data_IF_001333810202
#
_entry.id   IF_001333810202
#
_cell.length_a   1.000
_cell.length_b   1.000
_cell.length_c   1.000
_cell.angle_alpha   90.00
_cell.angle_beta   90.00
_cell.angle_gamma   90.00
#
_symmetry.space_group_name_H-M   'P 1'
#
loop_
_entity.id
_entity.type
_entity.pdbx_description
1 polymer ?
#
# COMPACT_ATOMS: atom_id res chain seq x y z
N UNK A 1 -0.61 39.79 -12.25
CA UNK A 1 -0.24 39.42 -10.41
C UNK A 1 -0.94 37.96 -10.77
N UNK A 2 -2.61 38.19 -10.54
CA UNK A 2 -3.55 36.63 -10.35
C UNK A 2 -2.73 36.03 -10.57
N UNK A 3 -2.32 36.05 -12.07
CA UNK A 3 -2.13 34.65 -13.38
C UNK A 3 -1.21 33.54 -13.14
N UNK A 4 -0.25 34.73 -12.45
CA UNK A 4 1.02 33.96 -12.11
C UNK A 4 0.79 32.82 -10.69
N UNK A 5 0.12 33.93 -10.03
CA UNK A 5 -0.55 33.10 -9.23
C UNK A 5 -1.01 31.96 -8.89
N UNK A 6 -1.82 31.92 -9.71
CA UNK A 6 -2.57 30.48 -10.15
C UNK A 6 -1.74 29.30 -10.93
N UNK A 7 -0.97 30.10 -11.64
CA UNK A 7 0.20 29.10 -12.38
C UNK A 7 1.13 28.53 -11.27
N UNK A 8 1.36 29.27 -10.15
CA UNK A 8 2.68 28.62 -9.31
C UNK A 8 1.77 27.79 -8.25
N UNK A 9 0.46 27.95 -7.24
CA UNK A 9 -0.58 27.23 -7.37
C UNK A 9 -0.79 26.03 -7.55
N UNK A 10 -1.23 25.67 -8.60
CA UNK A 10 -1.45 24.52 -9.97
C UNK A 10 -0.18 23.58 -9.82
N UNK A 11 0.90 24.62 -10.05
CA UNK A 11 1.96 23.97 -10.13
C UNK A 11 2.31 23.25 -9.00
N UNK A 12 2.64 23.35 -7.76
CA UNK A 12 2.85 22.98 -6.38
C UNK A 12 1.56 21.80 -6.62
N UNK A 13 0.78 21.96 -6.77
CA UNK A 13 -0.41 20.50 -6.78
C UNK A 13 -0.19 19.67 -7.09
N UNK A 14 0.13 19.80 -8.50
CA UNK A 14 0.87 19.25 -9.50
C UNK A 14 2.54 18.47 -9.00
N UNK A 15 3.21 19.28 -8.41
CA UNK A 15 4.45 18.37 -7.71
C UNK A 15 4.13 17.80 -6.75
N UNK A 16 3.10 18.02 -6.34
CA UNK A 16 2.49 17.49 -4.59
C UNK A 16 1.83 16.15 -5.27
N UNK A 17 0.92 15.78 -6.16
CA UNK A 17 0.31 14.59 -7.08
C UNK A 17 1.32 13.60 -7.35
N UNK A 18 2.21 14.57 -7.56
CA UNK A 18 3.53 13.25 -8.05
C UNK A 18 3.97 12.61 -7.50
N UNK A 19 4.52 13.74 -6.39
CA UNK A 19 4.87 12.83 -5.19
C UNK A 19 4.40 11.64 -4.48
N UNK A 20 3.26 12.28 -4.24
CA UNK A 20 2.05 11.38 -3.57
C UNK A 20 1.89 9.92 -4.40
N UNK A 21 1.88 10.39 -5.63
CA UNK A 21 2.02 8.83 -6.41
C UNK A 21 2.84 8.46 -6.42
N UNK A 22 4.33 8.62 -6.38
CA UNK A 22 5.58 8.10 -6.52
C UNK A 22 5.75 7.29 -5.03
N UNK A 23 5.07 8.25 -4.05
CA UNK A 23 5.25 7.20 -2.10
C UNK A 23 4.51 6.29 -2.63
N UNK A 24 3.50 6.08 -3.43
CA UNK A 24 2.44 4.65 -3.53
C UNK A 24 3.01 3.78 -4.28
N UNK A 25 4.34 3.90 -4.44
CA UNK A 25 5.13 3.19 -5.80
C UNK A 25 5.72 2.49 -4.35
N UNK A 26 6.24 2.78 -3.57
CA UNK A 26 7.06 2.54 -2.76
C UNK A 26 6.84 1.20 -1.87
N UNK A 27 6.96 0.00 -1.23
CA UNK A 27 6.57 -0.65 -0.40
C UNK A 27 6.88 -0.03 1.40
N UNK A 28 7.94 0.90 1.37
CA UNK A 28 8.06 1.64 2.63
C UNK A 28 7.01 3.04 2.92
N UNK A 29 5.92 3.23 2.63
CA UNK A 29 5.35 4.19 1.95
C UNK A 29 3.57 4.00 1.23
N UNK A 30 3.71 2.79 0.49
CA UNK A 30 2.41 2.18 0.04
C UNK A 30 1.33 1.99 0.90
N UNK A 31 0.16 2.52 0.77
CA UNK A 31 -1.03 2.02 1.64
C UNK A 31 -1.90 1.76 1.01
N UNK A 32 -2.99 0.60 1.23
CA UNK A 32 -4.18 0.40 0.97
C UNK A 32 -4.11 -0.51 -0.27
N UNK A 33 -4.80 -0.87 -1.51
CA UNK A 33 -4.95 -0.99 -2.58
C UNK A 33 -3.44 -1.19 -3.25
N UNK A 34 -2.73 -0.03 -3.19
CA UNK A 34 -1.37 0.31 -3.94
C UNK A 34 -0.39 -0.97 -3.04
N UNK A 35 -0.60 -0.87 -1.80
CA UNK A 35 0.05 -1.91 -0.86
C UNK A 35 -0.22 -3.74 -1.69
N UNK A 36 -1.74 -3.87 -1.76
CA UNK A 36 -2.05 -4.90 -2.13
C UNK A 36 -1.45 -5.05 -3.73
N UNK A 37 -1.54 -4.56 -4.08
CA UNK A 37 -0.77 -4.62 -5.80
C UNK A 37 0.44 -4.64 -5.41
N UNK A 38 1.25 -4.02 -5.15
CA UNK A 38 3.21 -4.54 -4.59
C UNK A 38 3.06 -5.73 -3.82
N UNK A 39 2.13 -6.48 -2.84
CA UNK A 39 2.29 -7.64 -2.27
C UNK A 39 2.09 -9.01 -3.36
N UNK A 40 1.07 -8.41 -4.28
CA UNK A 40 1.12 -9.16 -5.17
C UNK A 40 1.94 -9.59 -5.98
N UNK A 41 2.98 -8.66 -6.16
CA UNK A 41 4.43 -9.06 -6.68
C UNK A 41 5.34 -9.85 -6.24
N UNK A 42 4.72 -10.17 -5.49
CA UNK A 42 5.50 -11.28 -4.11
C UNK A 42 4.92 -12.41 -3.71
N UNK A 43 3.39 -12.92 -4.38
CA UNK A 43 2.54 -13.61 -3.89
C UNK A 43 1.99 -13.56 -2.49
N UNK A 44 2.38 -12.51 -1.90
CA UNK A 44 1.29 -12.23 -0.72
C UNK A 44 0.23 -11.57 -1.12
N UNK A 45 -0.90 -12.45 -0.10
CA UNK A 45 -2.48 -11.31 -0.04
C UNK A 45 -2.55 -11.26 1.37
N UNK A 46 -3.58 -10.43 2.03
CA UNK A 46 -4.02 -9.40 2.66
C UNK A 46 -4.48 -10.28 3.83
N UNK A 47 -4.37 -10.29 4.74
CA UNK A 47 -5.47 -11.61 5.45
C UNK A 47 -6.18 -11.35 6.09
N UNK A 48 -7.35 -11.90 5.99
CA UNK A 48 -9.01 -11.64 6.60
C UNK A 48 -8.54 -12.45 8.56
N UNK A 49 -8.92 -11.43 9.35
CA UNK A 49 -8.25 -11.57 10.69
C UNK A 49 -9.87 -12.05 10.94
N UNK A 50 -10.68 -11.74 10.72
CA UNK A 50 -12.31 -11.73 10.99
C UNK A 50 -13.28 -11.47 9.87
N UNK A 51 -13.87 -12.62 9.30
CA UNK A 51 -14.81 -12.85 8.09
C UNK A 51 -16.12 -11.62 8.01
N UNK A 52 -15.96 -10.71 9.28
CA UNK A 52 -17.40 -10.31 9.82
C UNK A 52 -18.85 -10.98 9.94
N UNK A 53 -19.73 -10.40 9.68
CA UNK A 53 -21.09 -11.17 9.23
C UNK A 53 -22.11 -10.21 8.54
N UNK A 54 -21.88 -10.51 7.14
CA UNK A 54 -22.67 -9.90 5.74
C UNK A 54 -23.75 -10.20 6.13
N UNK A 55 -24.26 -11.40 6.57
CA UNK A 55 -25.68 -11.14 6.82
C UNK A 55 -26.45 -10.27 7.69
N UNK A 56 -25.64 -9.55 8.18
CA UNK A 56 -25.89 -9.15 9.80
C UNK A 56 -25.51 -7.25 9.08
N UNK A 57 -24.77 -7.14 7.90
CA UNK A 57 -24.04 -5.69 7.65
C UNK A 57 -22.69 -5.74 8.38
N UNK A 58 -22.00 -6.44 8.87
CA UNK A 58 -21.25 -6.24 10.02
C UNK A 58 -19.39 -6.66 8.60
N UNK A 59 -18.63 -5.76 7.79
CA UNK A 59 -17.59 -6.04 6.83
C UNK A 59 -16.70 -7.24 7.87
N UNK A 60 -15.76 -7.66 7.12
CA UNK A 60 -14.56 -8.07 7.32
C UNK A 60 -13.63 -7.07 7.64
N UNK A 61 -12.80 -7.40 8.96
CA UNK A 61 -11.38 -7.24 9.33
C UNK A 61 -10.34 -7.30 8.76
N UNK A 62 -9.40 -7.10 7.61
CA UNK A 62 -8.24 -7.30 7.34
C UNK A 62 -6.99 -6.84 8.38
N UNK A 63 -5.95 -7.36 7.99
CA UNK A 63 -4.76 -6.85 8.67
C UNK A 63 -4.45 -5.56 8.55
N UNK A 64 -3.53 -5.12 8.93
CA UNK A 64 -2.77 -3.84 8.88
C UNK A 64 -2.27 -3.09 7.89
N UNK A 65 -2.28 -2.33 7.45
CA UNK A 65 -1.06 -1.92 6.47
C UNK A 65 0.58 -2.44 7.10
N UNK A 66 0.58 -2.33 8.14
CA UNK A 66 1.96 -2.37 8.56
C UNK A 66 2.31 -4.03 8.80
N UNK A 67 1.41 -4.47 9.30
CA UNK A 67 1.72 -5.80 9.21
C UNK A 67 1.60 -6.43 8.25
N UNK A 68 0.80 -6.20 6.99
CA UNK A 68 0.51 -6.21 5.39
C UNK A 68 2.79 -6.42 5.25
N UNK A 69 2.72 -4.65 5.46
CA UNK A 69 4.19 -4.50 4.86
C UNK A 69 5.10 -5.51 5.24
N UNK A 70 4.98 -5.95 6.41
CA UNK A 70 6.37 -6.74 6.99
C UNK A 70 6.11 -7.86 6.60
N UNK A 71 5.34 -8.51 6.03
CA UNK A 71 5.37 -9.77 5.56
C UNK A 71 5.70 -9.96 4.12
N UNK A 72 5.54 -8.55 3.49
CA UNK A 72 5.84 -8.35 1.93
C UNK A 72 7.01 -8.62 2.05
N UNK A 73 7.82 -7.60 2.95
CA UNK A 73 9.20 -7.57 3.44
C UNK A 73 9.95 -9.15 3.66
N UNK A 74 9.25 -9.76 3.91
CA UNK A 74 10.03 -11.06 4.28
C UNK A 74 9.88 -12.00 3.57
N UNK A 75 8.74 -12.27 2.72
CA UNK A 75 8.59 -12.48 1.65
C UNK A 75 9.45 -13.53 0.40
N UNK A 76 10.50 -12.96 0.48
CA UNK A 76 11.34 -13.22 -0.54
C UNK A 76 12.49 -14.37 0.21
N UNK A 77 12.37 -14.46 1.71
CA UNK A 77 12.88 -15.55 2.46
C UNK A 77 12.30 -16.84 2.41
N UNK A 78 11.24 -16.95 2.38
CA UNK A 78 10.76 -17.97 2.21
C UNK A 78 10.48 -18.72 0.68
N UNK A 79 11.13 -17.89 -0.54
CA UNK A 79 11.35 -18.58 -1.99
C UNK A 79 12.63 -19.52 -1.84
N UNK A 80 13.37 -19.33 -0.64
CA UNK A 80 14.78 -20.38 -0.33
C UNK A 80 14.21 -21.72 0.66
N UNK A 81 14.46 -22.64 -0.54
CA UNK A 81 14.53 -24.05 -0.31
C UNK A 81 15.46 -24.95 0.38
N UNK A 82 16.25 -24.33 0.64
CA UNK A 82 17.99 -24.29 1.89
C UNK A 82 17.64 -24.19 3.29
N UNK A 83 17.28 -23.27 3.62
CA UNK A 83 16.64 -22.58 4.93
C UNK A 83 18.03 -21.65 5.30
N UNK A 84 17.34 -20.33 5.07
CA UNK A 84 18.40 -19.88 6.02
C UNK A 84 18.80 -19.81 7.39
N UNK A 85 19.83 -20.84 7.80
CA UNK A 85 19.34 -21.53 9.12
C UNK A 85 18.44 -21.68 10.58
#
# INVERSE_FOLDING_TARGET
YKLLQLFAARELLLRQRANDKAQQTMLAFATGTNLDHLGALFGVARLVLDPGQPENGVPPINESDVDFRRRIQLAPEGFSVAGPE
#
